data_IF_958119620931
#
_entry.id   IF_958119620931
#
_cell.length_a   1.000
_cell.length_b   1.000
_cell.length_c   1.000
_cell.angle_alpha   90.00
_cell.angle_beta   90.00
_cell.angle_gamma   90.00
#
_symmetry.space_group_name_H-M   'P 1'
#
loop_
_entity.id
_entity.type
_entity.pdbx_description
1 polymer ?
#
# COMPACT_ATOMS: atom_id res chain seq x y z
N UNK A 1 -17.53 -12.84 7.24
CA UNK A 1 -18.79 -11.58 6.77
C UNK A 1 -18.40 -10.24 7.65
N UNK A 2 -17.79 -10.26 8.64
CA UNK A 2 -18.24 -8.81 9.68
C UNK A 2 -17.18 -8.05 9.67
N UNK A 3 -15.99 -8.42 9.26
CA UNK A 3 -14.94 -7.16 8.70
C UNK A 3 -15.35 -6.34 7.85
N UNK A 4 -16.31 -6.52 7.07
CA UNK A 4 -16.45 -4.93 5.98
C UNK A 4 -16.84 -3.51 6.37
N UNK A 5 -17.85 -3.86 7.14
CA UNK A 5 -18.74 -3.13 7.82
C UNK A 5 -17.74 -1.69 8.55
N UNK A 6 -16.46 -2.19 9.02
CA UNK A 6 -15.95 -1.24 9.80
C UNK A 6 -15.17 -0.41 9.11
N UNK A 7 -14.52 -0.89 7.97
CA UNK A 7 -13.58 -0.22 7.14
C UNK A 7 -14.79 0.45 5.96
N UNK A 8 -15.48 0.28 5.72
CA UNK A 8 -16.92 1.29 4.91
C UNK A 8 -17.21 2.33 5.70
N UNK A 9 -17.07 2.16 7.17
CA UNK A 9 -17.67 3.30 7.80
C UNK A 9 -16.42 4.42 8.37
N UNK A 10 -15.10 3.87 8.36
CA UNK A 10 -14.02 4.54 8.39
C UNK A 10 -13.64 5.51 7.30
N UNK A 11 -14.04 4.95 6.08
CA UNK A 11 -13.79 5.15 4.57
C UNK A 11 -14.53 6.26 4.84
N UNK A 12 -15.73 6.43 4.98
CA UNK A 12 -16.94 7.36 5.17
C UNK A 12 -16.53 8.69 5.95
N UNK A 13 -15.96 8.14 7.16
CA UNK A 13 -16.01 9.19 7.89
C UNK A 13 -14.41 10.37 7.89
N UNK A 14 -13.55 9.53 6.80
CA UNK A 14 -12.52 9.64 6.46
C UNK A 14 -12.83 11.03 5.45
N UNK A 15 -13.60 10.41 4.21
CA UNK A 15 -14.19 11.13 3.41
C UNK A 15 -15.31 12.57 4.06
N UNK A 16 -15.60 12.45 4.51
CA UNK A 16 -16.73 13.54 5.35
C UNK A 16 -15.68 14.60 6.02
N UNK A 17 -14.64 14.20 6.77
CA UNK A 17 -13.61 15.11 7.08
C UNK A 17 -13.20 15.58 6.36
N UNK A 18 -12.10 15.13 4.92
CA UNK A 18 -11.55 15.53 4.08
C UNK A 18 -12.13 16.67 2.94
N UNK A 19 -13.66 16.50 3.13
CA UNK A 19 -14.75 17.60 2.45
C UNK A 19 -15.16 18.47 3.26
N UNK A 20 -14.88 18.73 4.66
CA UNK A 20 -15.64 19.41 5.57
C UNK A 20 -17.05 19.57 6.02
N UNK A 21 -16.98 18.35 5.80
CA UNK A 21 -18.85 17.38 6.05
C UNK A 21 -18.88 17.18 8.00
N UNK A 22 -19.72 17.41 8.34
CA UNK A 22 -19.89 17.10 10.18
C UNK A 22 -19.56 15.67 9.94
N UNK A 23 -19.04 14.67 10.68
CA UNK A 23 -19.42 14.09 11.60
C UNK A 23 -19.99 13.83 12.49
N UNK A 24 -21.01 12.70 12.40
CA UNK A 24 -21.59 12.54 13.16
C UNK A 24 -21.67 11.65 14.72
N UNK A 25 -22.13 12.55 15.71
CA UNK A 25 -22.04 12.40 16.98
C UNK A 25 -21.20 11.14 17.43
N UNK A 26 -21.60 9.30 17.38
CA UNK A 26 -21.47 8.67 17.61
C UNK A 26 -19.77 8.63 16.90
N UNK A 27 -19.38 9.05 16.47
CA UNK A 27 -17.65 9.05 15.78
C UNK A 27 -17.07 9.09 16.88
N UNK A 28 -17.29 10.99 17.27
CA UNK A 28 -16.47 11.09 18.14
C UNK A 28 -15.47 10.45 19.52
N UNK A 29 -15.99 8.92 19.99
CA UNK A 29 -15.47 8.09 20.85
C UNK A 29 -14.82 7.33 19.99
N UNK A 30 -14.95 7.05 18.54
CA UNK A 30 -14.25 5.94 17.99
C UNK A 30 -13.25 6.66 17.08
N UNK A 31 -13.23 7.55 16.32
CA UNK A 31 -12.91 8.28 15.03
C UNK A 31 -11.64 9.60 15.67
N UNK A 32 -10.68 9.15 15.12
CA UNK A 32 -10.09 8.55 13.81
C UNK A 32 -9.44 7.01 14.61
N UNK A 33 -8.62 7.51 15.94
CA UNK A 33 -8.02 6.33 16.43
C UNK A 33 -8.35 4.91 16.51
N UNK A 34 -9.30 5.06 16.94
CA UNK A 34 -9.82 3.43 17.44
C UNK A 34 -10.02 2.30 16.00
N UNK A 35 -11.05 3.27 15.02
CA UNK A 35 -11.21 2.92 14.16
C UNK A 35 -10.15 2.44 13.06
N UNK A 36 -9.21 3.42 13.11
CA UNK A 36 -7.79 3.21 12.24
C UNK A 36 -7.31 2.31 12.94
N UNK A 37 -7.10 2.03 14.11
CA UNK A 37 -6.16 0.91 14.84
C UNK A 37 -7.00 -0.57 13.97
N UNK A 38 -8.50 0.02 14.38
CA UNK A 38 -9.14 -1.85 14.17
C UNK A 38 -8.87 -1.71 12.74
N UNK A 39 -8.89 -1.35 11.83
CA UNK A 39 -8.61 -0.93 10.45
C UNK A 39 -7.66 -1.98 10.26
N UNK A 40 -6.40 -1.30 10.65
CA UNK A 40 -4.84 -1.65 10.00
C UNK A 40 -5.07 -3.40 11.05
N UNK A 41 -5.81 -3.25 11.81
CA UNK A 41 -5.74 -5.03 12.43
C UNK A 41 -6.41 -5.85 11.28
N UNK A 42 -7.45 -4.95 10.67
CA UNK A 42 -8.12 -6.17 10.06
C UNK A 42 -7.57 -6.79 8.93
N UNK A 43 -6.86 -5.70 8.24
CA UNK A 43 -5.98 -5.34 6.97
C UNK A 43 -4.82 -6.43 7.35
N UNK A 44 -4.23 -6.44 8.52
CA UNK A 44 -3.01 -7.27 8.94
C UNK A 44 -3.56 -8.81 9.27
N UNK A 45 -4.56 -8.76 9.31
CA UNK A 45 -5.01 -10.40 9.26
C UNK A 45 -5.11 -11.25 8.43
N UNK A 46 -4.92 -10.59 6.92
CA UNK A 46 -4.96 -11.22 5.96
C UNK A 46 -3.83 -12.15 5.59
N UNK A 47 -2.80 -11.71 6.48
CA UNK A 47 -1.09 -11.78 6.03
C UNK A 47 -1.08 -12.13 7.47
N UNK A 48 -1.53 -12.70 8.77
CA UNK A 48 -1.25 -13.04 10.27
C UNK A 48 -0.03 -14.38 10.01
N UNK A 49 -0.14 -15.35 9.06
CA UNK A 49 1.08 -16.11 9.41
C UNK A 49 1.63 -16.27 7.89
N UNK A 50 2.97 -16.70 7.69
CA UNK A 50 4.10 -17.15 6.90
C UNK A 50 3.05 -17.48 5.05
N UNK A 51 2.26 -18.27 5.38
CA UNK A 51 1.40 -19.21 4.03
C UNK A 51 0.80 -18.29 3.64
N UNK A 52 -0.22 -17.04 4.61
CA UNK A 52 -1.06 -16.46 4.33
C UNK A 52 -0.78 -15.27 3.88
N UNK A 53 0.79 -14.51 3.95
CA UNK A 53 1.64 -13.64 3.51
C UNK A 53 2.44 -14.34 2.35
N UNK A 54 2.83 -15.39 1.72
CA UNK A 54 3.49 -16.32 0.69
C UNK A 54 2.15 -16.17 -0.39
N UNK A 55 0.45 -16.24 -0.04
CA UNK A 55 -0.19 -16.05 -0.81
C UNK A 55 -1.17 -15.07 -1.05
N UNK A 56 -1.38 -14.04 -0.45
CA UNK A 56 -2.08 -12.99 -0.62
C UNK A 56 -0.77 -11.74 -1.19
N UNK A 57 -0.05 -11.65 -0.68
CA UNK A 57 0.96 -10.89 -1.19
C UNK A 57 2.62 -11.28 -2.22
N UNK A 58 2.46 -12.41 -2.39
CA UNK A 58 3.43 -13.33 -3.33
C UNK A 58 3.30 -13.23 -4.38
N UNK A 59 1.90 -13.53 -4.78
CA UNK A 59 1.99 -13.29 -6.55
C UNK A 59 2.34 -11.97 -6.91
N UNK A 60 2.01 -11.06 -6.47
CA UNK A 60 2.87 -9.74 -7.15
C UNK A 60 3.89 -9.61 -6.43
N UNK A 61 4.27 -9.64 -5.84
CA UNK A 61 5.85 -9.44 -5.29
C UNK A 61 6.46 -10.05 -6.44
N UNK A 62 6.14 -11.52 -6.66
CA UNK A 62 6.69 -12.32 -7.92
C UNK A 62 6.75 -11.79 -9.05
N UNK A 63 5.71 -10.91 -9.70
CA UNK A 63 5.36 -10.42 -10.76
C UNK A 63 6.31 -9.01 -11.16
N UNK A 64 6.01 -8.12 -10.20
CA UNK A 64 7.33 -7.06 -10.05
C UNK A 64 8.61 -7.64 -10.21
N UNK A 65 9.29 -8.84 -9.21
CA UNK A 65 10.31 -9.20 -9.32
C UNK A 65 10.81 -9.53 -11.09
N UNK A 66 9.89 -10.29 -11.63
CA UNK A 66 10.23 -10.75 -12.58
C UNK A 66 10.26 -9.99 -14.14
N UNK A 67 9.49 -8.52 -14.24
CA UNK A 67 9.93 -7.79 -14.68
C UNK A 67 11.04 -6.96 -14.28
N UNK A 68 11.41 -7.04 -13.35
CA UNK A 68 12.85 -6.26 -13.19
C UNK A 68 13.81 -7.23 -13.32
N UNK A 69 13.92 -8.49 -13.34
CA UNK A 69 14.60 -9.56 -13.81
C UNK A 69 14.29 -9.34 -15.64
N UNK A 70 13.60 -9.49 -15.86
CA UNK A 70 13.28 -9.54 -17.50
C UNK A 70 13.80 -7.96 -18.46
N UNK A 71 13.70 -7.12 -17.29
CA UNK A 71 14.47 -5.74 -17.53
C UNK A 71 15.89 -5.69 -17.85
N UNK A 72 16.17 -6.46 -16.85
CA UNK A 72 17.94 -6.65 -16.78
C UNK A 72 17.88 -7.63 -17.89
N UNK A 73 17.50 -8.12 -18.31
CA UNK A 73 18.30 -9.52 -18.85
C UNK A 73 17.94 -9.19 -20.47
N UNK A 74 16.98 -8.55 -20.33
CA UNK A 74 16.52 -7.89 -21.77
C UNK A 74 15.74 -8.51 -22.50
N UNK A 75 14.44 -9.24 -21.97
CA UNK A 75 13.70 -10.42 -22.21
C UNK A 75 12.51 -8.79 -22.32
N UNK A 76 12.48 -7.72 -21.55
CA UNK A 76 11.25 -6.75 -21.43
C UNK A 76 11.43 -5.78 -22.68
N UNK A 77 10.27 -6.12 -23.39
CA UNK A 77 10.54 -4.46 -24.48
C UNK A 77 11.06 -3.50 -24.52
N UNK A 78 12.02 -2.95 -25.31
CA UNK A 78 13.03 -2.27 -25.12
C UNK A 78 12.52 -0.90 -24.60
N UNK A 79 11.05 -0.40 -24.85
CA UNK A 79 10.67 1.02 -24.63
C UNK A 79 10.06 0.49 -23.47
N UNK A 80 9.62 -0.30 -22.69
CA UNK A 80 8.98 -0.48 -21.05
C UNK A 80 9.69 0.33 -20.01
N UNK A 81 9.15 1.31 -19.36
CA UNK A 81 9.98 1.35 -18.45
C UNK A 81 9.30 1.66 -16.75
N UNK A 82 8.16 1.17 -17.21
CA UNK A 82 6.96 1.44 -15.79
C UNK A 82 6.00 0.20 -16.03
N UNK A 83 5.53 -0.20 -14.92
CA UNK A 83 4.47 -1.18 -14.98
C UNK A 83 3.27 0.09 -13.46
N UNK A 84 2.01 0.08 -13.84
CA UNK A 84 1.03 0.33 -12.84
C UNK A 84 0.18 -0.14 -12.97
N UNK A 85 0.27 -0.86 -11.27
CA UNK A 85 -0.77 -1.12 -10.86
C UNK A 85 -1.56 -0.60 -10.10
N UNK A 86 -3.11 -0.82 -10.57
CA UNK A 86 -4.11 -0.62 -9.56
C UNK A 86 -4.41 -1.32 -8.62
N UNK A 87 -3.89 -0.54 -7.37
CA UNK A 87 -4.36 -1.50 -6.32
C UNK A 87 -5.48 -0.82 -5.30
N UNK A 88 -6.03 -1.36 -4.31
CA UNK A 88 -6.79 -1.24 -2.91
C UNK A 88 -5.27 -1.02 -1.85
N UNK A 89 -5.87 -0.14 -0.54
CA UNK A 89 -5.44 -0.80 0.59
C UNK A 89 -4.87 -1.83 1.35
N UNK A 90 -6.08 -2.89 0.70
CA UNK A 90 -5.37 -4.46 1.35
C UNK A 90 -4.31 -4.88 0.07
N UNK A 91 -4.24 -4.90 -0.78
CA UNK A 91 -3.29 -5.16 -1.85
C UNK A 91 -1.36 -4.29 -1.33
N UNK A 92 -1.86 -3.31 -1.33
CA UNK A 92 -0.71 -2.75 -0.53
C UNK A 92 0.03 -3.14 0.61
N UNK A 93 -0.99 -3.30 1.80
CA UNK A 93 -0.43 -4.26 2.98
C UNK A 93 -0.16 -5.70 2.75
N UNK A 94 -0.61 -6.32 1.71
CA UNK A 94 -0.24 -8.07 1.51
C UNK A 94 1.16 -7.52 0.76
N UNK A 95 1.44 -6.78 0.10
CA UNK A 95 2.70 -6.61 -0.32
C UNK A 95 3.83 -6.21 0.27
N UNK A 96 3.50 -5.14 1.13
CA UNK A 96 4.35 -4.66 2.32
C UNK A 96 4.91 -5.81 3.60
N UNK A 97 3.63 -6.37 3.20
CA UNK A 97 4.07 -7.85 5.00
C UNK A 97 4.35 -8.91 3.95
N UNK A 98 4.31 -9.12 2.80
CA UNK A 98 5.58 -10.08 2.29
C UNK A 98 6.94 -9.92 1.88
N UNK A 99 6.97 -8.58 1.56
CA UNK A 99 8.83 -8.02 2.14
C UNK A 99 9.08 -8.00 3.22
N UNK A 100 8.35 -8.64 4.48
CA UNK A 100 8.58 -8.69 5.66
C UNK A 100 8.70 -7.99 6.80
N UNK A 101 8.11 -6.42 6.18
CA UNK A 101 7.46 -5.50 6.82
C UNK A 101 6.55 -6.21 7.84
N UNK A 102 6.19 -6.18 9.33
CA UNK A 102 5.12 -6.98 10.09
C UNK A 102 4.46 -5.73 10.63
N UNK A 103 4.50 -4.31 10.59
CA UNK A 103 3.83 -4.12 11.10
C UNK A 103 2.52 -3.10 10.68
N UNK A 104 1.58 -2.54 11.83
CA UNK A 104 0.24 -2.86 11.48
C UNK A 104 0.13 -1.51 10.42
N UNK A 105 -0.50 -1.23 9.21
CA UNK A 105 -0.63 -0.06 8.43
C UNK A 105 -2.15 0.07 8.19
N UNK A 106 -2.59 1.33 8.36
CA UNK A 106 -3.67 1.98 7.13
C UNK A 106 -3.21 2.85 6.18
N UNK A 107 -3.16 2.13 4.98
CA UNK A 107 -2.36 3.24 3.91
C UNK A 107 -3.76 4.03 3.68
N UNK A 108 -3.31 5.45 3.71
CA UNK A 108 -4.34 6.49 3.40
C UNK A 108 -4.77 6.61 1.87
N UNK A 109 -5.63 6.81 1.22
CA UNK A 109 -6.34 7.22 -0.01
C UNK A 109 -5.31 7.93 -0.56
N UNK A 110 -4.73 7.20 -2.38
CA UNK A 110 -3.83 7.71 -2.83
C UNK A 110 -2.25 6.97 -2.10
N UNK A 111 -1.82 5.98 -1.51
CA UNK A 111 -0.93 5.78 -1.10
C UNK A 111 -0.49 5.01 -2.28
N UNK A 112 0.77 4.89 -2.58
CA UNK A 112 1.37 3.50 -3.15
C UNK A 112 2.88 3.35 -3.22
N UNK A 113 2.97 2.23 -3.47
CA UNK A 113 4.70 1.16 -3.09
C UNK A 113 5.29 1.52 -4.68
N UNK A 114 6.30 1.95 -4.58
CA UNK A 114 7.66 2.36 -5.71
C UNK A 114 8.51 0.99 -5.57
N UNK A 115 8.74 0.29 -6.42
CA UNK A 115 9.99 -0.48 -7.35
C UNK A 115 10.94 0.04 -7.95
N UNK A 116 11.87 0.53 -7.81
CA UNK A 116 13.07 0.81 -8.60
C UNK A 116 13.86 0.08 -8.65
N UNK A 117 14.51 -0.19 -10.11
CA UNK A 117 15.38 -0.76 -10.42
C UNK A 117 16.54 -0.38 -10.70
N UNK A 118 17.54 -0.14 -9.98
CA UNK A 118 19.07 1.16 -10.54
C UNK A 118 19.84 0.34 -11.09
N UNK A 119 20.74 0.94 -12.08
CA UNK A 119 21.82 0.05 -12.37
C UNK A 119 23.29 0.80 -11.21
N UNK A 120 23.81 0.13 -10.83
CA UNK A 120 25.02 0.32 -10.09
C UNK A 120 26.31 0.36 -10.47
N UNK A 121 26.92 1.87 -10.63
CA UNK A 121 28.34 1.38 -11.13
C UNK A 121 28.64 0.70 -12.49
N UNK A 122 30.00 0.23 -12.86
CA UNK A 122 30.30 -0.13 -14.39
C UNK A 122 30.08 -1.59 -14.27
N UNK A 123 30.21 -2.56 -13.69
CA UNK A 123 30.03 -3.82 -13.65
C UNK A 123 28.61 -4.34 -13.61
N UNK A 124 27.92 -3.75 -14.16
CA UNK A 124 26.25 -4.24 -14.76
C UNK A 124 25.26 -4.52 -13.12
N UNK A 125 25.68 -4.23 -11.99
CA UNK A 125 25.39 -4.20 -10.58
C UNK A 125 23.93 -4.06 -10.60
N UNK A 126 22.90 -4.65 -10.56
CA UNK A 126 21.27 -4.28 -9.96
C UNK A 126 21.21 -3.88 -8.85
N UNK A 127 20.91 -2.72 -8.10
CA UNK A 127 20.12 -2.41 -6.71
C UNK A 127 18.50 -2.40 -6.83
N UNK A 128 17.59 -2.53 -5.98
CA UNK A 128 16.19 -2.48 -5.65
C UNK A 128 16.22 -1.65 -4.85
N UNK A 129 15.09 -0.29 -5.01
CA UNK A 129 14.48 0.39 -3.85
C UNK A 129 13.14 0.36 -3.68
N UNK A 130 12.82 0.11 -2.41
CA UNK A 130 11.49 0.12 -2.15
C UNK A 130 11.25 1.65 -1.55
N UNK A 131 9.74 2.06 -2.13
CA UNK A 131 9.88 2.95 -1.28
C UNK A 131 7.99 3.19 -1.11
N UNK A 132 7.62 4.25 -0.01
CA UNK A 132 6.39 4.33 0.24
C UNK A 132 6.10 5.78 0.22
N UNK A 133 4.65 5.84 -0.26
CA UNK A 133 4.37 7.67 -0.22
C UNK A 133 3.14 7.92 1.28
N UNK A 134 3.30 8.68 2.09
CA UNK A 134 2.64 8.56 2.91
C UNK A 134 2.04 9.64 2.65
N UNK A 135 0.86 9.44 1.68
CA UNK A 135 -0.28 10.84 1.09
C UNK A 135 -1.18 10.95 2.16
N UNK A 136 -0.27 11.82 3.37
CA UNK A 136 -1.26 12.90 4.01
C UNK A 136 -1.17 14.21 3.31
N UNK A 137 -1.89 14.91 3.04
CA UNK A 137 -2.62 15.92 2.28
C UNK A 137 -1.56 17.06 1.35
N UNK A 138 -1.26 16.89 0.47
CA UNK A 138 -1.23 18.50 -0.40
C UNK A 138 -1.59 19.26 0.70
N UNK A 139 -1.51 20.20 1.72
CA UNK A 139 -2.06 21.10 2.09
C UNK A 139 -1.16 22.63 0.48
N UNK A 140 -2.33 23.43 -0.04
CA UNK A 140 -2.20 24.30 -1.06
C UNK A 140 -1.30 25.33 0.07
N UNK A 141 0.10 26.35 -0.24
CA UNK A 141 0.02 27.55 -0.47
C UNK A 141 -0.98 28.56 0.48
N UNK A 142 -1.68 28.77 1.03
CA UNK A 142 -2.35 29.83 1.48
C UNK A 142 -1.45 31.23 0.72
N UNK A 143 -1.45 31.91 0.08
CA UNK A 143 -1.39 32.88 -0.12
C UNK A 143 -1.55 34.03 1.29
#
# INVERSE_FOLDING_TARGET
MVGNTLLLKLFIAMFQERNGLPLPEWTKSVYPGKMKHLASLSLALFTHNDIMRRLNGGPLVGDIAQHMADKRTGALAANQKLFLYSAHDLTIVNVWRALGMTEMLKPESGAALIFELHLVGTNKEFQIEVSGTKTAQAERPTS
#
